data_IF_984963352441
#
_entry.id   IF_984963352441
#
_cell.length_a   1.000
_cell.length_b   1.000
_cell.length_c   1.000
_cell.angle_alpha   90.00
_cell.angle_beta   90.00
_cell.angle_gamma   90.00
#
_symmetry.space_group_name_H-M   'P 1'
#
loop_
_entity.id
_entity.type
_entity.pdbx_description
1 polymer ?
#
# COMPACT_ATOMS: atom_id res chain seq x y z
N UNK A 1 -8.65 4.87 -4.31
CA UNK A 1 -8.67 3.92 -5.14
C UNK A 1 -9.96 4.72 -6.05
N UNK A 2 -10.79 5.10 -5.19
CA UNK A 2 -12.50 5.69 -6.10
C UNK A 2 -12.07 6.71 -6.87
N UNK A 3 -12.87 7.13 -7.57
CA UNK A 3 -12.53 7.63 -8.72
C UNK A 3 -11.40 8.12 -9.47
N UNK A 4 -10.63 7.08 -9.77
CA UNK A 4 -9.52 6.38 -10.39
C UNK A 4 -9.77 5.17 -11.51
N UNK A 5 -9.86 5.23 -12.92
CA UNK A 5 -10.02 4.45 -13.89
C UNK A 5 -9.45 3.01 -12.77
N UNK A 6 -10.02 2.10 -13.24
CA UNK A 6 -9.30 0.95 -12.43
C UNK A 6 -9.20 0.23 -11.31
N UNK A 7 -9.85 1.39 -10.33
CA UNK A 7 -9.92 1.55 -9.30
C UNK A 7 -7.99 1.92 -8.79
N UNK A 8 -7.54 2.42 -9.72
CA UNK A 8 -6.35 2.16 -9.55
C UNK A 8 -5.04 1.50 -9.38
N UNK A 9 -5.81 0.26 -9.82
CA UNK A 9 -5.09 -1.21 -9.56
C UNK A 9 -3.75 -1.36 -10.66
N UNK A 10 -3.83 -0.59 -11.64
CA UNK A 10 -2.29 -0.42 -12.51
C UNK A 10 -1.44 -0.19 -11.59
N UNK A 11 -1.46 0.80 -10.88
CA UNK A 11 -0.47 1.70 -9.59
C UNK A 11 -0.01 0.85 -8.45
N UNK A 12 -1.13 0.29 -7.89
CA UNK A 12 -0.88 -0.80 -6.94
C UNK A 12 -0.40 -2.23 -7.82
N UNK A 13 -0.25 -2.24 -8.90
CA UNK A 13 0.60 -3.78 -9.59
C UNK A 13 2.04 -2.84 -9.44
N UNK A 14 2.40 -2.37 -10.37
CA UNK A 14 3.54 -1.48 -10.64
C UNK A 14 4.15 -1.19 -8.87
N UNK A 15 3.81 -0.89 -8.17
CA UNK A 15 4.33 -0.82 -6.94
C UNK A 15 5.01 -1.86 -6.35
N UNK A 16 3.58 -2.78 -6.46
CA UNK A 16 4.09 -4.18 -5.62
C UNK A 16 5.51 -4.28 -6.13
N UNK A 17 5.28 -5.05 -7.63
CA UNK A 17 6.38 -5.23 -8.73
C UNK A 17 7.67 -4.29 -8.03
N UNK A 18 7.73 -3.40 -8.23
CA UNK A 18 9.10 -2.19 -8.07
C UNK A 18 9.56 -2.79 -6.39
N UNK A 19 8.41 -2.92 -5.21
CA UNK A 19 8.96 -3.13 -3.76
C UNK A 19 9.30 -4.68 -4.10
N UNK A 20 8.80 -5.51 -4.80
CA UNK A 20 9.43 -7.17 -4.84
C UNK A 20 10.70 -6.86 -5.17
N UNK A 21 10.78 -6.18 -6.87
CA UNK A 21 12.46 -6.02 -6.66
C UNK A 21 13.52 -5.50 -6.00
N UNK A 22 12.94 -4.92 -5.46
CA UNK A 22 13.88 -4.56 -3.86
C UNK A 22 14.09 -5.46 -3.03
N UNK A 23 13.00 -6.68 -3.19
CA UNK A 23 13.18 -7.41 -1.70
C UNK A 23 12.17 -7.27 -0.86
N UNK A 24 10.89 -6.75 -1.33
CA UNK A 24 10.46 -6.71 0.20
C UNK A 24 9.40 -7.68 -0.32
N UNK A 25 8.31 -8.34 0.74
CA UNK A 25 7.14 -9.06 0.57
C UNK A 25 6.47 -7.92 0.95
N UNK A 26 5.23 -8.31 -0.13
CA UNK A 26 4.54 -6.76 -0.49
C UNK A 26 3.00 -7.79 -0.14
N UNK A 27 2.05 -7.51 0.70
CA UNK A 27 0.67 -7.28 0.42
C UNK A 27 0.04 -6.08 -0.44
N UNK A 28 -0.72 -6.68 -1.43
CA UNK A 28 -1.16 -5.78 -2.55
C UNK A 28 -3.04 -5.36 -1.76
N UNK A 29 -3.37 -4.40 -1.35
CA UNK A 29 -4.82 -4.40 -1.70
C UNK A 29 -5.64 -4.45 -2.99
N UNK A 30 -5.20 -4.00 -3.76
CA UNK A 30 -5.75 -4.83 -5.36
C UNK A 30 -5.58 -6.10 -5.57
N UNK A 31 -4.49 -6.59 -4.88
CA UNK A 31 -4.34 -8.24 -5.55
C UNK A 31 -5.38 -8.85 -4.34
N UNK A 32 -5.35 -8.91 -3.22
CA UNK A 32 -6.29 -9.30 -2.34
C UNK A 32 -8.02 -9.16 -2.55
N UNK A 33 -8.26 -7.50 -3.23
CA UNK A 33 -9.39 -7.63 -4.27
C UNK A 33 -9.92 -8.73 -5.15
N UNK A 34 -8.89 -8.51 -5.89
CA UNK A 34 -8.82 -9.76 -6.93
C UNK A 34 -8.91 -11.24 -6.33
N UNK A 35 -8.23 -11.53 -5.42
CA UNK A 35 -8.19 -12.72 -4.71
C UNK A 35 -9.58 -12.61 -4.32
N UNK A 36 -10.55 -11.94 -3.50
CA UNK A 36 -12.06 -11.80 -3.01
C UNK A 36 -13.26 -11.91 -3.78
N UNK A 37 -12.98 -11.37 -5.23
CA UNK A 37 -13.64 -10.93 -6.33
C UNK A 37 -13.17 -11.92 -7.71
N UNK A 38 -12.68 -13.05 -7.40
CA UNK A 38 -12.50 -13.87 -9.01
C UNK A 38 -12.84 -13.37 -10.06
N UNK A 39 -14.12 -13.38 -10.01
CA UNK A 39 -15.26 -13.01 -11.60
C UNK A 39 -15.23 -11.52 -11.69
N UNK A 40 -14.79 -10.34 -11.33
CA UNK A 40 -14.63 -9.17 -11.63
C UNK A 40 -13.33 -8.91 -12.51
N UNK A 41 -13.59 -8.68 -13.68
CA UNK A 41 -12.24 -7.93 -14.29
C UNK A 41 -12.50 -5.85 -13.91
N UNK A 42 -11.20 -6.20 -12.76
CA UNK A 42 -11.16 -4.86 -12.18
C UNK A 42 -10.64 -3.73 -12.85
N UNK A 43 -10.00 -3.94 -14.21
CA UNK A 43 -9.07 -3.75 -14.73
C UNK A 43 -10.12 -2.71 -15.79
N UNK A 44 -11.43 -3.16 -16.56
CA UNK A 44 -12.61 -2.64 -17.42
C UNK A 44 -12.64 -1.48 -16.24
N UNK A 45 -13.50 -1.81 -15.15
CA UNK A 45 -13.69 -0.54 -14.64
C UNK A 45 -13.39 0.95 -14.36
N UNK A 46 -14.51 1.88 -14.33
CA UNK A 46 -14.24 3.07 -14.43
C UNK A 46 -13.90 3.36 -13.06
N UNK A 47 -14.07 2.89 -12.01
CA UNK A 47 -13.71 3.90 -10.32
C UNK A 47 -14.84 3.99 -9.38
N UNK A 48 -15.89 3.76 -10.25
CA UNK A 48 -17.14 4.59 -9.50
C UNK A 48 -17.77 4.15 -8.49
N UNK A 49 -18.73 4.69 -7.49
CA UNK A 49 -18.98 4.28 -6.41
C UNK A 49 -20.19 3.46 -7.13
N UNK A 50 -20.92 3.53 -7.50
CA UNK A 50 -21.97 2.31 -8.03
C UNK A 50 -21.54 1.43 -9.18
N UNK A 51 -20.14 1.14 -9.07
CA UNK A 51 -20.00 -0.11 -9.92
C UNK A 51 -19.49 -0.81 -8.30
N UNK A 52 -18.70 -0.38 -7.28
CA UNK A 52 -18.65 -0.68 -5.73
C UNK A 52 -20.08 -1.50 -5.26
N UNK A 53 -21.26 -0.58 -5.32
CA UNK A 53 -22.45 -1.09 -4.95
C UNK A 53 -23.17 -2.55 -5.79
N UNK A 54 -22.92 -1.96 -7.11
CA UNK A 54 -23.34 -3.76 -8.03
C UNK A 54 -22.42 -4.56 -7.77
N UNK A 55 -20.99 -4.18 -7.46
CA UNK A 55 -20.59 -5.28 -7.01
C UNK A 55 -20.79 -5.93 -5.52
N UNK A 56 -21.06 -4.96 -4.62
CA UNK A 56 -21.79 -5.58 -3.15
C UNK A 56 -20.06 -5.32 -2.56
N UNK A 57 -19.06 -4.68 -3.04
CA UNK A 57 -17.70 -4.71 -2.35
C UNK A 57 -18.14 -3.82 -1.11
N UNK A 58 -17.34 -4.60 0.08
CA UNK A 58 -17.24 -4.08 1.72
C UNK A 58 -16.48 -3.97 1.61
N UNK A 59 -16.34 -2.11 1.63
CA UNK A 59 -15.07 -0.94 1.59
C UNK A 59 -14.49 -1.26 2.98
N UNK A 60 -15.84 -1.33 4.07
CA UNK A 60 -15.30 -1.63 5.39
C UNK A 60 -14.26 -2.51 5.70
N UNK A 61 -15.18 -3.60 5.54
CA UNK A 61 -13.97 -5.22 5.50
C UNK A 61 -12.92 -4.92 4.58
N UNK A 62 -12.55 -4.69 3.58
CA UNK A 62 -11.40 -4.58 2.98
C UNK A 62 -10.23 -3.68 3.68
N UNK A 63 -11.10 -2.34 3.92
CA UNK A 63 -10.28 -1.36 4.81
C UNK A 63 -9.99 -2.28 6.29
N UNK A 64 -10.60 -3.05 6.84
CA UNK A 64 -10.50 -4.06 8.25
C UNK A 64 -9.17 -4.76 8.00
N UNK A 65 -9.13 -5.68 6.86
CA UNK A 65 -8.46 -6.71 6.90
C UNK A 65 -6.87 -5.88 6.71
N UNK A 66 -6.61 -4.77 5.33
CA UNK A 66 -5.80 -4.14 5.35
C UNK A 66 -5.35 -3.55 7.08
N UNK A 67 -5.76 -3.31 7.93
CA UNK A 67 -5.32 -2.36 9.11
C UNK A 67 -5.25 -3.81 10.09
N UNK A 68 -5.66 -4.89 9.78
CA UNK A 68 -5.41 -5.82 10.56
C UNK A 68 -4.06 -6.45 10.36
N UNK A 69 -3.59 -6.53 8.69
CA UNK A 69 -2.10 -6.86 8.09
C UNK A 69 -1.42 -5.62 8.57
N UNK A 70 -1.59 -4.65 8.59
CA UNK A 70 -0.55 -3.32 9.13
C UNK A 70 -0.27 -3.57 10.54
N UNK A 71 -1.36 -4.10 11.20
CA UNK A 71 -0.99 -3.99 13.10
C UNK A 71 -0.04 -5.47 13.46
N UNK A 72 -0.59 -6.62 12.56
CA UNK A 72 -0.12 -7.64 12.88
C UNK A 72 1.07 -8.70 12.50
N UNK A 73 1.31 -7.76 10.92
CA UNK A 73 2.01 -8.30 10.35
C UNK A 73 3.31 -7.21 9.31
N UNK A 74 2.84 -6.05 8.98
CA UNK A 74 3.60 -5.26 8.52
C UNK A 74 4.78 -4.98 8.93
N UNK A 75 5.73 -4.57 8.63
CA UNK A 75 7.05 -3.47 9.06
C UNK A 75 7.12 -2.16 8.70
N UNK A 76 6.40 -1.91 7.66
CA UNK A 76 6.10 -0.72 7.31
C UNK A 76 4.96 -0.54 6.02
N UNK A 77 4.45 0.56 5.37
CA UNK A 77 3.50 0.92 4.65
C UNK A 77 4.20 1.86 3.84
N UNK A 78 3.91 1.25 2.47
CA UNK A 78 3.92 2.04 1.04
C UNK A 78 2.73 2.85 0.62
N UNK A 79 2.92 3.86 0.49
CA UNK A 79 2.23 4.84 0.08
C UNK A 79 1.79 5.81 -1.28
N UNK A 80 0.95 5.58 -2.02
CA UNK A 80 1.37 5.73 -3.29
C UNK A 80 1.29 6.94 -3.54
N UNK A 81 2.10 7.77 -4.66
CA UNK A 81 1.72 9.37 -5.24
C UNK A 81 0.45 9.83 -5.05
N UNK A 82 0.16 10.47 -4.24
CA UNK A 82 -1.24 11.19 -3.94
C UNK A 82 -2.21 10.52 -2.60
N UNK A 83 -1.36 9.51 -2.17
CA UNK A 83 -2.15 9.24 -1.54
C UNK A 83 -3.10 10.02 0.09
N UNK A 84 -2.00 11.15 0.50
CA UNK A 84 -3.01 11.74 0.97
C UNK A 84 -4.69 12.64 0.78
N UNK A 85 -5.19 12.11 -0.36
CA UNK A 85 -6.40 12.30 -0.89
C UNK A 85 -7.15 11.02 -0.66
N UNK A 86 -6.15 9.93 -0.36
CA UNK A 86 -7.78 8.72 -0.05
C UNK A 86 -7.46 8.89 1.24
N UNK A 87 -8.95 8.30 1.82
CA UNK A 87 -9.09 8.27 3.21
C UNK A 87 -8.86 6.71 3.73
N UNK A 88 -8.62 6.08 3.13
CA UNK A 88 -8.29 4.70 3.29
C UNK A 88 -6.64 5.32 3.60
N UNK A 89 -5.60 5.41 2.99
CA UNK A 89 -4.72 5.77 3.17
C UNK A 89 -3.92 5.92 4.03
N UNK A 90 -5.09 7.24 4.31
CA UNK A 90 -4.39 8.41 5.60
C UNK A 90 -4.87 7.79 6.55
N UNK A 91 -5.72 6.36 6.90
CA UNK A 91 -5.86 5.61 7.74
C UNK A 91 -5.02 4.68 8.15
N UNK A 92 -4.44 4.08 7.17
CA UNK A 92 -3.22 3.19 7.39
C UNK A 92 -2.01 3.50 7.54
N UNK A 93 -1.71 5.31 7.09
CA UNK A 93 -0.50 5.90 7.25
C UNK A 93 -0.68 6.31 8.82
N UNK A 94 -2.19 6.25 9.76
CA UNK A 94 -2.08 7.19 10.55
C UNK A 94 -1.67 5.76 11.79
N UNK A 95 -2.25 4.48 11.65
CA UNK A 95 -1.71 3.34 12.01
C UNK A 95 -0.27 3.20 12.13
N UNK A 96 0.40 3.55 11.14
CA UNK A 96 1.50 2.66 10.71
C UNK A 96 2.74 3.76 11.89
N UNK A 97 1.73 5.10 12.05
CA UNK A 97 2.38 6.08 12.56
C UNK A 97 2.50 5.52 14.29
N UNK A 98 1.15 4.91 14.54
CA UNK A 98 0.63 5.07 15.99
C UNK A 98 2.01 3.51 16.26
N UNK A 99 2.18 2.89 15.21
CA UNK A 99 2.56 1.30 15.62
C UNK A 99 4.11 1.25 15.41
N UNK A 100 4.87 2.82 15.36
CA UNK A 100 6.30 3.59 14.83
C UNK A 100 6.48 2.29 13.51
N UNK A 101 6.05 2.08 12.99
CA UNK A 101 6.34 1.71 11.48
C UNK A 101 7.10 2.16 10.76
N UNK A 102 7.84 1.42 9.65
CA UNK A 102 8.33 2.37 8.39
C UNK A 102 7.36 2.81 7.26
N UNK A 103 7.63 4.36 7.17
CA UNK A 103 6.25 4.50 5.61
C UNK A 103 7.08 5.00 4.86
N UNK A 104 6.90 4.74 3.51
CA UNK A 104 7.76 4.98 2.34
C UNK A 104 6.77 5.53 1.20
N UNK A 105 7.24 7.24 0.94
CA UNK A 105 6.26 7.36 -0.09
C UNK A 105 6.92 7.19 -1.74
N UNK A 106 5.79 7.46 -2.67
CA UNK A 106 6.37 7.20 -4.04
C UNK A 106 6.28 8.72 -4.22
N UNK A 107 7.54 8.99 -5.04
CA UNK A 107 7.62 10.29 -5.93
C UNK A 107 8.24 9.74 -7.31
N UNK A 108 7.69 10.40 -8.35
CA UNK A 108 8.37 9.85 -9.98
C UNK A 108 8.63 8.73 -9.78
N UNK A 109 7.87 7.88 -9.66
CA UNK A 109 8.17 6.00 -9.34
C UNK A 109 9.31 5.98 -8.59
N UNK A 110 9.73 6.73 -7.64
CA UNK A 110 10.94 6.42 -6.76
C UNK A 110 10.67 6.22 -5.49
N UNK A 111 10.86 5.52 -5.07
CA UNK A 111 10.99 5.34 -3.01
C UNK A 111 11.54 6.19 -1.83
N UNK A 112 10.46 6.65 -0.97
CA UNK A 112 11.48 7.39 -0.27
C UNK A 112 11.05 6.69 1.15
N UNK A 113 11.97 6.87 2.35
CA UNK A 113 11.59 7.02 3.74
C UNK A 113 10.83 8.30 4.22
N UNK A 114 9.64 8.31 4.77
CA UNK A 114 9.62 9.67 6.15
C UNK A 114 9.79 9.07 7.29
N UNK A 115 10.25 9.83 7.98
CA UNK A 115 10.22 9.52 9.29
C UNK A 115 9.51 9.68 10.57
N UNK A 116 9.18 9.55 11.47
CA UNK A 116 8.58 8.73 12.05
C UNK A 116 7.12 10.22 12.55
N UNK A 117 8.59 11.49 12.58
CA UNK A 117 7.69 12.63 12.90
C UNK A 117 6.92 13.29 11.66
N UNK A 118 6.91 12.33 10.48
CA UNK A 118 6.47 12.85 9.08
C UNK A 118 7.28 13.85 8.60
N UNK A 119 8.58 14.66 8.93
CA UNK A 119 9.75 14.62 8.13
C UNK A 119 10.36 14.18 7.18
N UNK A 120 10.68 14.24 6.15
CA UNK A 120 11.46 14.00 5.01
C UNK A 120 12.76 13.47 5.54
N UNK A 121 13.09 12.23 5.06
CA UNK A 121 14.19 12.04 5.36
C UNK A 121 15.18 11.70 4.21
N UNK A 122 15.00 12.03 3.05
CA UNK A 122 15.98 12.28 2.06
C UNK A 122 16.29 10.70 1.58
N UNK A 123 16.06 9.85 2.53
CA UNK A 123 16.27 7.89 1.85
C UNK A 123 15.84 7.65 1.03
N UNK A 124 16.68 7.66 -0.35
CA UNK A 124 15.60 6.50 -1.28
C UNK A 124 16.00 5.58 -1.10
N UNK A 125 14.68 4.42 -0.95
CA UNK A 125 14.49 3.14 -1.10
C UNK A 125 15.47 2.06 -2.07
N UNK A 126 16.42 1.50 -2.08
CA UNK A 126 17.47 1.11 -2.84
C UNK A 126 17.33 -0.67 -2.44
N UNK A 127 17.87 -1.45 -3.52
CA UNK A 127 17.87 -2.71 -3.41
C UNK A 127 18.86 -3.15 -2.56
N UNK A 128 18.52 -4.01 -1.30
CA UNK A 128 19.31 -4.07 0.00
C UNK A 128 19.39 -3.03 0.49
N UNK A 129 18.47 -1.98 0.70
CA UNK A 129 18.69 -1.05 1.98
C UNK A 129 17.50 -1.63 2.97
N UNK A 130 18.06 -1.78 3.92
CA UNK A 130 17.29 -2.22 5.50
C UNK A 130 17.87 -1.59 6.15
N UNK A 131 16.78 -0.35 6.63
CA UNK A 131 16.83 1.08 7.60
C UNK A 131 16.91 0.77 9.00
N UNK A 132 18.33 0.32 9.46
CA UNK A 132 18.47 0.40 10.65
C UNK A 132 18.20 -1.02 11.50
N UNK A 133 18.01 -2.31 10.63
CA UNK A 133 18.02 -3.77 11.32
C UNK A 133 19.19 -4.26 10.70
N UNK A 134 19.87 -4.85 11.63
CA UNK A 134 20.88 -5.81 11.78
C UNK A 134 21.22 -6.89 10.33
N UNK A 135 22.34 -6.56 9.98
CA UNK A 135 21.96 -8.02 8.85
C UNK A 135 21.83 -9.12 9.29
N UNK A 136 20.67 -9.74 8.92
CA UNK A 136 20.01 -10.63 9.24
C UNK A 136 18.27 -11.20 9.59
N UNK A 137 17.88 -9.41 9.64
CA UNK A 137 16.36 -8.95 9.86
C UNK A 137 15.85 -9.00 8.63
N UNK A 138 15.38 -9.68 7.76
CA UNK A 138 14.74 -8.95 6.12
C UNK A 138 13.89 -7.97 6.44
N UNK A 139 13.67 -6.79 6.01
CA UNK A 139 11.95 -6.01 5.89
C UNK A 139 11.12 -6.86 5.10
N UNK A 140 10.32 -7.39 6.23
CA UNK A 140 9.71 -8.98 6.60
C UNK A 140 8.52 -8.68 5.17
N UNK A 141 7.58 -7.67 5.36
CA UNK A 141 6.37 -6.94 4.53
C UNK A 141 6.62 -5.68 4.90
N UNK A 142 5.15 -5.18 3.32
CA UNK A 142 5.40 -4.01 3.04
C UNK A 142 4.03 -3.78 2.33
N UNK A 143 2.97 -3.32 3.08
CA UNK A 143 2.10 -2.52 2.59
C UNK A 143 1.64 -1.51 1.62
N UNK A 144 0.98 -1.91 0.28
CA UNK A 144 0.85 -0.68 -0.70
C UNK A 144 -0.21 0.19 -0.76
N UNK A 145 -0.58 1.14 -0.45
CA UNK A 145 -1.69 1.92 -0.48
C UNK A 145 -1.87 3.18 -1.33
#
# INVERSE_FOLDING_TARGET
MRGYKAFNFPAFDKAAEQLRGLGHEVFSPAEESCKAYPDVDWYSLEGTDEELTKLKFGLGDALCDDLTYICRKADGVALLEGWEKSKCARAESAVAVSLDLNRYIQVSNKWYRIKANGAWAGEQLEKGYVSGITPGAAMRRATAC
#
